data_IF_623225231178
#
_entry.id   IF_623225231178
#
_cell.length_a   1.000
_cell.length_b   1.000
_cell.length_c   1.000
_cell.angle_alpha   90.00
_cell.angle_beta   90.00
_cell.angle_gamma   90.00
#
_symmetry.space_group_name_H-M   'P 1'
#
loop_
_entity.id
_entity.type
_entity.pdbx_description
1 polymer ?
#
# COMPACT_ATOMS: atom_id res chain seq x y z
N UNK A 1 -30.50 -27.52 5.05
CA UNK A 1 -30.12 -26.29 5.29
C UNK A 1 -28.47 -26.59 4.48
N UNK A 2 -27.89 -25.10 3.37
CA UNK A 2 -26.80 -25.38 2.54
C UNK A 2 -25.87 -25.72 3.43
N UNK A 3 -24.80 -26.65 3.18
CA UNK A 3 -23.85 -26.73 3.64
C UNK A 3 -22.75 -25.99 3.71
N UNK A 4 -22.68 -24.87 3.79
CA UNK A 4 -21.57 -23.60 3.98
C UNK A 4 -20.20 -24.25 3.87
N UNK A 5 -19.73 -25.85 4.47
CA UNK A 5 -18.23 -25.99 4.27
C UNK A 5 -18.00 -26.61 2.99
N UNK A 6 -18.77 -26.62 2.15
CA UNK A 6 -18.45 -27.00 0.57
C UNK A 6 -18.05 -25.78 -0.46
N UNK A 7 -18.25 -25.08 0.06
CA UNK A 7 -17.56 -23.78 -0.83
C UNK A 7 -16.72 -23.46 -0.21
N UNK A 8 -16.00 -23.51 -1.40
CA UNK A 8 -14.66 -23.03 -1.95
C UNK A 8 -13.77 -21.59 -2.03
N UNK A 9 -12.95 -20.94 -2.29
CA UNK A 9 -12.92 -19.40 -2.79
C UNK A 9 -13.12 -19.33 -4.09
N UNK A 10 -12.07 -20.22 -5.00
CA UNK A 10 -12.58 -19.96 -6.33
C UNK A 10 -14.32 -20.14 -6.51
N UNK A 11 -14.72 -20.45 -5.79
CA UNK A 11 -16.44 -20.32 -6.14
C UNK A 11 -16.66 -18.98 -6.20
N UNK A 12 -16.22 -18.24 -5.33
CA UNK A 12 -16.07 -16.82 -5.07
C UNK A 12 -15.61 -15.96 -6.49
N UNK A 13 -15.12 -16.04 -7.22
CA UNK A 13 -14.38 -15.42 -8.50
C UNK A 13 -15.43 -15.43 -9.29
N UNK A 14 -15.84 -14.24 -9.81
CA UNK A 14 -16.82 -13.88 -11.03
C UNK A 14 -16.48 -13.64 -11.99
N UNK A 15 -15.09 -13.60 -12.66
CA UNK A 15 -14.28 -13.69 -13.71
C UNK A 15 -12.86 -14.01 -13.85
N UNK A 16 -12.62 -14.41 -14.85
CA UNK A 16 -11.40 -14.93 -15.47
C UNK A 16 -10.22 -13.62 -15.92
N UNK A 17 -8.57 -14.46 -15.20
CA UNK A 17 -7.58 -13.58 -14.89
C UNK A 17 -7.23 -12.37 -16.39
N UNK A 18 -7.47 -12.99 -17.42
CA UNK A 18 -7.64 -12.19 -18.49
C UNK A 18 -9.02 -11.10 -18.51
N UNK A 19 -9.70 -11.64 -18.06
CA UNK A 19 -10.59 -10.17 -17.93
C UNK A 19 -10.32 -9.25 -16.53
N UNK A 20 -10.01 -9.76 -15.73
CA UNK A 20 -9.14 -8.92 -14.54
C UNK A 20 -7.50 -7.96 -15.14
N UNK A 21 -6.86 -8.83 -15.44
CA UNK A 21 -5.62 -8.26 -16.02
C UNK A 21 -5.61 -7.04 -17.29
N UNK A 22 -6.58 -7.37 -17.68
CA UNK A 22 -6.90 -6.13 -18.91
C UNK A 22 -7.76 -5.43 -18.42
N UNK A 23 -8.42 -4.69 -16.70
CA UNK A 23 -8.40 -4.12 -16.74
C UNK A 23 -7.23 -2.93 -16.26
N UNK A 24 -6.43 -3.44 -15.98
CA UNK A 24 -5.17 -2.55 -15.80
C UNK A 24 -4.70 -2.10 -17.17
N UNK A 25 -4.50 -2.48 -18.03
CA UNK A 25 -4.67 -2.37 -18.94
C UNK A 25 -5.51 -0.96 -19.46
N UNK A 26 -6.61 -1.20 -19.71
CA UNK A 26 -7.52 -0.52 -20.45
C UNK A 26 -7.56 1.00 -19.26
N UNK A 27 -7.06 0.72 -17.69
CA UNK A 27 -7.33 1.95 -16.47
C UNK A 27 -6.34 2.75 -17.21
N UNK A 28 -4.69 1.95 -17.55
CA UNK A 28 -3.76 2.22 -17.59
C UNK A 28 -3.41 3.54 -18.99
N UNK A 29 -4.20 2.74 -20.13
CA UNK A 29 -4.50 3.54 -21.13
C UNK A 29 -5.25 4.56 -20.94
N UNK A 30 -6.36 4.71 -20.55
CA UNK A 30 -7.18 5.88 -19.99
C UNK A 30 -6.44 7.01 -19.67
N UNK A 31 -5.33 6.82 -18.52
CA UNK A 31 -4.56 7.47 -17.90
C UNK A 31 -3.36 8.16 -18.26
N UNK A 32 -3.16 7.56 -19.57
CA UNK A 32 -2.13 8.16 -20.03
C UNK A 32 -2.24 9.96 -20.24
N UNK A 33 -1.17 10.76 -20.09
CA UNK A 33 0.16 10.43 -19.62
C UNK A 33 0.79 10.46 -17.76
N UNK A 34 0.02 10.04 -17.27
CA UNK A 34 -0.31 10.72 -15.37
C UNK A 34 1.28 9.22 -14.71
N UNK A 35 1.65 8.36 -15.46
CA UNK A 35 2.31 7.67 -14.63
C UNK A 35 3.68 7.92 -14.76
N UNK A 36 3.92 8.96 -15.57
CA UNK A 36 5.78 9.25 -15.42
C UNK A 36 5.69 10.20 -14.08
N UNK A 37 4.44 11.19 -13.99
CA UNK A 37 4.47 11.80 -13.10
C UNK A 37 3.95 11.27 -11.84
N UNK A 38 3.40 10.20 -11.56
CA UNK A 38 3.36 9.23 -10.40
C UNK A 38 4.64 8.58 -9.80
N UNK A 39 5.61 8.26 -10.94
CA UNK A 39 6.60 7.93 -10.52
C UNK A 39 7.66 8.58 -10.07
N UNK A 40 7.67 10.10 -10.93
CA UNK A 40 8.69 11.04 -10.58
C UNK A 40 8.49 11.25 -8.76
N UNK A 41 6.87 11.29 -8.59
CA UNK A 41 6.44 12.05 -7.06
C UNK A 41 7.11 11.08 -6.41
N UNK A 42 6.47 9.70 -6.78
CA UNK A 42 7.15 8.71 -5.56
C UNK A 42 8.57 8.28 -5.58
N UNK A 43 9.63 9.14 -6.78
CA UNK A 43 11.31 9.42 -6.40
C UNK A 43 11.57 10.36 -5.57
N UNK A 44 10.86 11.04 -5.83
CA UNK A 44 10.71 12.17 -5.02
C UNK A 44 10.55 12.28 -3.25
N UNK A 45 9.65 11.65 -3.66
CA UNK A 45 9.17 11.27 -2.19
C UNK A 45 10.77 9.96 -1.55
N UNK A 46 10.25 9.15 -2.32
CA UNK A 46 11.57 7.81 -1.81
C UNK A 46 13.32 8.84 -1.59
N UNK A 47 13.42 9.95 -2.56
CA UNK A 47 14.88 10.22 -1.88
C UNK A 47 14.44 11.17 -0.68
N UNK A 48 13.62 12.35 -0.45
CA UNK A 48 13.22 12.58 0.42
C UNK A 48 13.40 11.82 2.03
N UNK A 49 12.87 10.74 1.56
CA UNK A 49 12.88 10.03 2.68
C UNK A 49 14.07 9.17 3.57
N UNK A 50 15.06 9.13 2.48
CA UNK A 50 16.16 8.52 2.15
C UNK A 50 17.45 9.55 2.86
N UNK A 51 16.98 11.14 2.67
CA UNK A 51 17.66 12.62 3.25
C UNK A 51 16.96 12.72 4.70
N UNK A 52 16.29 11.53 5.49
CA UNK A 52 15.85 12.04 6.54
C UNK A 52 14.62 13.53 6.21
N UNK A 53 14.34 13.68 5.16
CA UNK A 53 13.55 14.60 5.81
C UNK A 53 12.15 15.18 5.73
N UNK A 54 11.52 16.13 6.90
CA UNK A 54 10.55 15.83 7.52
C UNK A 54 9.08 15.99 6.97
N UNK A 55 9.44 16.39 5.44
CA UNK A 55 8.71 16.67 4.19
C UNK A 55 8.28 15.64 3.46
N UNK A 56 8.91 14.34 3.47
CA UNK A 56 8.68 13.26 2.93
C UNK A 56 8.04 12.23 2.86
N UNK A 57 7.63 12.40 5.04
CA UNK A 57 5.86 11.61 5.31
C UNK A 57 4.91 12.78 5.00
N UNK A 58 5.09 14.12 4.73
CA UNK A 58 3.97 14.60 4.60
C UNK A 58 3.59 14.56 3.42
N UNK A 59 4.19 14.82 1.99
CA UNK A 59 4.35 14.75 1.13
C UNK A 59 3.04 13.09 0.17
N UNK A 60 4.13 12.18 0.97
CA UNK A 60 4.29 10.95 0.85
C UNK A 60 2.88 10.92 1.02
N UNK A 61 2.30 11.15 2.54
CA UNK A 61 0.41 10.60 3.21
C UNK A 61 -0.07 11.57 1.87
N UNK A 62 0.07 12.53 1.55
CA UNK A 62 -0.95 13.43 0.59
C UNK A 62 -1.32 12.88 -0.83
N UNK A 63 0.05 12.12 -1.23
CA UNK A 63 0.24 12.06 -3.06
C UNK A 63 -0.36 10.34 -2.50
N UNK A 64 -0.08 9.35 -0.94
CA UNK A 64 -1.01 8.22 -1.23
C UNK A 64 -2.44 8.65 -0.80
N UNK A 65 -3.17 9.58 -0.30
CA UNK A 65 -4.39 9.68 0.28
C UNK A 65 -5.20 10.21 -1.47
N UNK A 66 -4.27 11.11 -2.17
CA UNK A 66 -4.74 10.94 -3.29
C UNK A 66 -5.05 9.97 -4.27
N UNK A 67 -4.11 8.91 -3.99
CA UNK A 67 -3.69 7.61 -5.06
C UNK A 67 -4.85 6.67 -3.94
N UNK A 68 -5.69 6.64 -2.84
CA UNK A 68 -6.36 6.08 -2.12
C UNK A 68 -7.89 6.61 -2.81
N UNK A 69 -7.79 7.83 -3.11
CA UNK A 69 -9.37 8.64 -3.28
C UNK A 69 -9.34 8.05 -4.97
N UNK A 70 -8.18 8.01 -6.07
CA UNK A 70 -7.98 7.62 -7.38
C UNK A 70 -8.44 6.57 -7.51
N UNK A 71 -7.93 5.34 -6.71
CA UNK A 71 -8.36 3.64 -6.83
C UNK A 71 -9.73 3.61 -6.74
N UNK A 72 -10.19 4.23 -5.42
CA UNK A 72 -11.40 4.35 -4.96
C UNK A 72 -12.34 4.19 -5.65
N UNK A 73 -12.30 5.98 -6.57
CA UNK A 73 -13.18 6.68 -7.78
C UNK A 73 -12.88 5.52 -9.17
N UNK A 74 -11.56 5.96 -9.78
CA UNK A 74 -11.25 5.40 -10.74
C UNK A 74 -10.87 3.85 -11.20
N UNK A 75 -10.68 3.06 -9.83
CA UNK A 75 -10.75 1.56 -10.48
C UNK A 75 -11.78 1.52 -9.95
N UNK A 76 -12.47 1.23 -8.61
CA UNK A 76 -13.33 0.10 -8.27
C UNK A 76 -14.75 0.65 -8.49
N UNK A 77 -14.90 2.00 -8.73
CA UNK A 77 -16.06 2.34 -9.15
C UNK A 77 -16.52 2.24 -10.37
N UNK A 78 -15.57 2.76 -11.23
CA UNK A 78 -15.62 2.71 -12.53
C UNK A 78 -15.10 1.22 -13.31
N UNK A 79 -14.07 0.74 -13.21
CA UNK A 79 -13.38 0.06 -13.52
C UNK A 79 -14.21 -1.38 -13.49
N UNK A 80 -13.58 -1.51 -12.41
CA UNK A 80 -14.13 -2.97 -11.46
C UNK A 80 -15.16 -3.40 -11.11
N UNK A 81 -16.34 -2.33 -10.63
CA UNK A 81 -17.44 -2.77 -11.32
C UNK A 81 -18.27 -3.37 -12.22
N UNK A 82 -17.81 -3.07 -13.54
CA UNK A 82 -17.91 -3.65 -14.40
C UNK A 82 -18.25 -5.34 -14.66
N UNK A 83 -16.97 -5.81 -13.91
CA UNK A 83 -17.06 -7.49 -13.59
C UNK A 83 -17.45 -7.85 -12.10
N UNK A 84 -17.25 -7.16 -11.22
CA UNK A 84 -17.16 -7.71 -10.11
C UNK A 84 -18.21 -6.43 -9.34
N UNK A 85 -19.91 -7.31 -9.01
CA UNK A 85 -20.69 -6.48 -8.29
C UNK A 85 -20.20 -5.81 -7.20
N UNK A 86 -19.54 -6.45 -6.02
CA UNK A 86 -19.02 -5.88 -4.87
C UNK A 86 -17.93 -5.12 -4.97
N UNK A 87 -17.14 -4.60 -6.19
CA UNK A 87 -16.01 -3.84 -6.14
C UNK A 87 -16.96 -2.25 -5.47
N UNK A 88 -17.86 -2.01 -6.02
CA UNK A 88 -18.17 -0.34 -5.82
C UNK A 88 -18.41 -0.30 -3.79
N UNK A 89 -18.50 -1.44 -3.28
CA UNK A 89 -18.69 -1.66 -1.80
C UNK A 89 -16.79 -1.17 -1.19
N UNK A 90 -15.87 -1.73 -1.89
CA UNK A 90 -14.56 -0.85 -1.39
C UNK A 90 -14.58 0.52 -1.54
N UNK A 91 -15.60 1.48 -2.43
CA UNK A 91 -15.19 2.61 -2.78
C UNK A 91 -14.84 3.51 -1.07
N UNK A 92 -16.44 3.63 -1.07
CA UNK A 92 -16.20 4.24 0.98
C UNK A 92 -15.37 3.61 1.50
N UNK A 93 -14.57 2.60 2.01
CA UNK A 93 -13.12 2.06 2.53
C UNK A 93 -12.12 2.24 2.25
N UNK A 94 -12.01 2.69 0.90
CA UNK A 94 -10.60 3.76 0.48
C UNK A 94 -10.72 5.50 0.73
N UNK A 95 -11.86 5.42 0.75
CA UNK A 95 -12.17 6.80 0.50
C UNK A 95 -11.68 7.18 1.98
N UNK A 96 -12.40 6.52 3.35
CA UNK A 96 -12.02 5.99 4.42
C UNK A 96 -10.83 6.81 4.84
N UNK A 97 -10.05 5.64 4.18
CA UNK A 97 -8.60 5.09 4.37
C UNK A 97 -7.55 6.68 3.57
N UNK A 98 -7.62 7.10 2.68
CA UNK A 98 -7.77 8.60 2.07
C UNK A 98 -7.56 9.63 3.11
N UNK A 99 -8.84 9.79 3.98
CA UNK A 99 -8.93 10.41 5.35
C UNK A 99 -8.50 10.26 6.38
N UNK A 100 -8.05 9.16 7.09
CA UNK A 100 -6.81 9.07 8.03
C UNK A 100 -5.50 9.15 7.60
N UNK A 101 -5.30 9.20 6.30
CA UNK A 101 -4.01 9.25 5.51
C UNK A 101 -4.01 11.09 5.88
N UNK A 102 -4.68 11.58 5.22
CA UNK A 102 -4.58 12.95 5.35
C UNK A 102 -4.94 13.67 6.90
N UNK A 103 -5.47 12.97 7.54
CA UNK A 103 -5.78 13.52 9.61
C UNK A 103 -3.99 13.21 9.81
N UNK A 104 -3.39 12.26 9.41
CA UNK A 104 -2.21 12.01 9.85
C UNK A 104 -1.08 12.78 9.24
N UNK A 105 -1.30 13.08 7.63
CA UNK A 105 -0.24 13.92 7.22
C UNK A 105 -0.47 15.75 8.39
N UNK A 106 -1.58 15.76 8.98
CA UNK A 106 -2.07 16.98 9.59
C UNK A 106 -0.88 16.86 10.76
N UNK A 107 -1.34 15.66 11.35
CA UNK A 107 -0.86 15.33 12.93
C UNK A 107 0.80 14.79 13.09
N UNK A 108 1.11 14.71 11.44
CA UNK A 108 2.60 14.20 11.58
C UNK A 108 3.58 15.20 12.15
N UNK A 109 3.92 15.04 13.49
CA UNK A 109 5.62 15.91 13.43
C UNK A 109 6.73 15.20 13.18
N UNK A 110 7.13 14.91 12.03
CA UNK A 110 8.10 13.95 11.40
C UNK A 110 9.19 14.64 12.14
N UNK A 111 10.47 13.96 12.80
CA UNK A 111 11.37 14.12 13.38
C UNK A 111 12.24 14.43 12.11
N UNK A 112 13.16 15.78 11.40
CA UNK A 112 14.79 15.34 10.48
C UNK A 112 15.25 14.79 11.05
N UNK A 113 15.56 13.32 10.66
CA UNK A 113 16.51 12.45 10.78
C UNK A 113 17.09 11.44 9.67
N UNK A 114 18.37 11.11 9.65
CA UNK A 114 18.18 9.65 8.82
C UNK A 114 18.13 8.58 8.82
N UNK A 115 17.91 7.82 8.57
CA UNK A 115 17.76 6.39 8.33
C UNK A 115 18.81 5.75 9.34
N UNK A 116 18.33 5.36 10.43
CA UNK A 116 19.08 4.52 11.00
C UNK A 116 18.74 3.64 11.46
N UNK A 117 17.57 2.81 11.44
CA UNK A 117 16.75 1.91 11.90
C UNK A 117 16.20 1.15 11.16
N UNK A 118 16.59 -0.34 11.65
CA UNK A 118 15.85 -1.43 10.54
C UNK A 118 14.71 -1.42 10.09
N UNK A 119 13.71 -0.64 11.19
CA UNK A 119 12.24 -0.29 10.85
C UNK A 119 12.36 0.63 9.71
N UNK A 120 13.14 2.05 9.65
CA UNK A 120 12.96 2.75 8.30
C UNK A 120 13.66 2.37 7.68
N UNK A 121 14.31 2.00 7.09
CA UNK A 121 14.96 0.66 5.95
C UNK A 121 13.81 -0.01 5.30
N UNK A 122 12.83 -0.88 6.58
CA UNK A 122 11.62 -1.35 6.14
C UNK A 122 10.72 -0.73 5.01
N UNK A 123 10.70 0.26 6.23
CA UNK A 123 9.65 1.19 4.95
C UNK A 123 9.67 1.98 4.25
N UNK A 124 10.88 2.28 4.28
CA UNK A 124 11.42 2.95 2.65
C UNK A 124 11.57 1.88 1.71
N UNK A 125 12.25 0.76 1.90
CA UNK A 125 11.75 0.07 1.02
C UNK A 125 10.65 -0.78 0.63
N UNK A 126 9.48 -1.20 1.47
CA UNK A 126 8.08 -1.34 1.24
C UNK A 126 7.66 0.13 -0.09
N UNK A 127 7.86 1.36 0.31
CA UNK A 127 7.71 2.40 -0.10
C UNK A 127 7.74 2.27 -1.73
N UNK A 128 9.16 2.04 -1.97
CA UNK A 128 10.15 1.90 -3.14
C UNK A 128 9.34 0.87 -3.81
N UNK A 129 9.65 -0.75 -3.33
CA UNK A 129 8.28 -1.69 -3.51
C UNK A 129 7.16 -1.04 -4.52
N UNK A 130 6.67 -0.58 -3.59
CA UNK A 130 4.77 -0.14 -4.28
C UNK A 130 4.84 0.54 -5.73
N UNK A 131 6.29 1.48 -5.85
CA UNK A 131 6.41 2.57 -7.01
C UNK A 131 6.81 1.93 -7.80
N UNK A 132 8.14 0.82 -7.29
CA UNK A 132 9.01 1.04 -8.86
C UNK A 132 9.67 -0.86 -8.83
N UNK A 133 8.84 -1.42 -7.82
CA UNK A 133 9.26 -2.77 -8.27
C UNK A 133 7.88 -3.67 -8.68
N UNK A 134 6.87 -3.16 -7.94
CA UNK A 134 6.02 -3.75 -8.25
C UNK A 134 4.84 -3.73 -9.83
N UNK A 135 5.30 -2.18 -10.44
CA UNK A 135 4.52 -2.33 -11.86
C UNK A 135 5.30 -3.29 -12.57
N UNK A 136 6.77 -4.18 -12.30
CA UNK A 136 7.44 -4.52 -12.82
C UNK A 136 6.91 -6.13 -12.99
N UNK A 137 6.01 -6.17 -11.62
CA UNK A 137 5.40 -7.70 -12.02
C UNK A 137 5.27 -8.67 -13.13
N UNK A 138 3.77 -7.67 -13.78
CA UNK A 138 3.69 -7.95 -15.36
C UNK A 138 4.57 -9.08 -15.98
N UNK A 139 5.94 -8.35 -15.97
CA UNK A 139 7.18 -9.13 -16.67
C UNK A 139 7.79 -10.00 -16.42
N UNK A 140 7.50 -10.33 -14.98
CA UNK A 140 8.13 -11.35 -14.10
C UNK A 140 7.08 -12.38 -14.84
N UNK A 141 5.68 -12.23 -14.84
CA UNK A 141 4.62 -13.49 -14.99
C UNK A 141 4.51 -13.30 -16.16
N UNK A 142 5.19 -12.73 -17.36
CA UNK A 142 4.97 -12.97 -18.54
C UNK A 142 3.67 -11.90 -19.63
N UNK A 143 3.57 -11.22 -18.19
CA UNK A 143 2.40 -10.59 -19.17
C UNK A 143 2.90 -8.90 -19.69
N UNK A 144 2.46 -8.00 -19.84
CA UNK A 144 3.09 -6.90 -21.38
C UNK A 144 2.79 -5.99 -20.18
N UNK A 145 4.30 -4.65 -20.28
CA UNK A 145 3.72 -3.38 -18.88
C UNK A 145 2.69 -2.52 -19.34
N UNK A 146 1.69 -2.91 -20.33
CA UNK A 146 0.67 -2.11 -20.66
C UNK A 146 -0.34 -2.56 -19.18
N UNK A 147 -0.31 -3.48 -18.72
CA UNK A 147 -1.10 -4.09 -17.35
C UNK A 147 0.14 -4.17 -16.21
N UNK A 148 0.61 -2.98 -15.95
CA UNK A 148 1.62 -2.60 -15.00
C UNK A 148 0.57 -1.78 -14.06
N UNK A 149 0.70 -2.40 -12.69
CA UNK A 149 -0.13 -2.19 -11.27
C UNK A 149 0.92 -0.54 -10.83
N UNK A 150 0.57 0.59 -10.99
CA UNK A 150 1.44 1.49 -10.65
C UNK A 150 0.42 2.22 -9.05
N UNK A 151 1.31 2.16 -8.15
CA UNK A 151 0.80 3.32 -7.40
C UNK A 151 -0.14 4.47 -7.24
N UNK A 152 -0.88 4.41 -6.50
CA UNK A 152 -2.02 5.50 -7.15
C UNK A 152 -3.11 5.41 -8.12
N UNK A 153 -3.07 4.25 -8.90
CA UNK A 153 -4.02 3.77 -9.71
C UNK A 153 -4.43 2.48 -9.76
N UNK A 154 -3.36 1.29 -9.10
CA UNK A 154 -3.85 0.42 -8.90
C UNK A 154 -3.73 -0.16 -7.35
N UNK A 155 -4.56 -0.49 -6.61
CA UNK A 155 -5.01 -0.62 -5.11
C UNK A 155 -3.84 -1.73 -4.37
N UNK A 156 -3.13 -2.36 -4.77
CA UNK A 156 -2.00 -3.74 -4.22
C UNK A 156 -1.13 -2.39 -4.25
N UNK A 157 -0.18 -2.11 -4.90
CA UNK A 157 0.91 -1.20 -4.80
C UNK A 157 0.80 -0.07 -3.80
N UNK A 158 -0.62 0.48 -3.59
CA UNK A 158 -1.05 1.80 -3.53
C UNK A 158 -1.04 1.13 -1.77
N UNK A 159 -1.57 0.05 -1.55
CA UNK A 159 -1.55 -0.75 -0.05
C UNK A 159 -0.40 -0.67 0.41
N UNK A 160 0.87 -1.10 -0.33
CA UNK A 160 1.90 -1.81 -0.44
C UNK A 160 2.63 -0.09 0.18
N UNK A 161 2.69 0.76 -0.24
CA UNK A 161 3.54 1.90 -0.25
C UNK A 161 2.92 2.41 0.52
N UNK A 162 1.36 2.92 1.10
CA UNK A 162 0.90 2.99 2.08
C UNK A 162 1.77 2.44 3.61
N UNK A 163 1.90 1.14 3.60
CA UNK A 163 2.56 0.09 4.74
C UNK A 163 3.70 0.32 4.61
N UNK A 164 4.55 0.88 3.76
CA UNK A 164 5.88 1.16 3.61
C UNK A 164 5.99 2.65 4.74
N UNK A 165 5.15 4.01 4.24
CA UNK A 165 4.93 4.93 4.56
C UNK A 165 4.59 5.36 5.93
N UNK A 166 3.84 4.50 6.42
CA UNK A 166 3.33 4.26 8.18
C UNK A 166 4.17 3.45 9.13
N UNK A 167 5.22 2.48 8.54
CA UNK A 167 6.29 2.47 9.10
C UNK A 167 7.44 3.41 9.80
N UNK A 168 7.48 5.07 8.73
CA UNK A 168 7.84 5.89 9.12
C UNK A 168 7.24 6.79 9.79
N UNK A 169 6.26 6.51 10.20
CA UNK A 169 5.84 7.57 11.22
C UNK A 169 5.80 7.07 12.53
N UNK A 170 5.55 8.16 13.81
CA UNK A 170 5.10 7.85 14.95
C UNK A 170 4.19 7.04 15.28
N UNK A 171 4.72 6.06 16.08
CA UNK A 171 3.14 5.15 16.23
C UNK A 171 2.27 6.03 17.26
N UNK A 172 1.00 5.72 16.72
CA UNK A 172 -0.29 6.50 17.62
C UNK A 172 -1.45 5.88 17.23
N UNK A 173 -2.59 6.40 17.78
CA UNK A 173 -3.70 5.49 17.03
C UNK A 173 -4.13 6.09 15.64
N UNK A 174 -4.03 7.43 15.12
CA UNK A 174 -3.76 7.56 13.72
C UNK A 174 -3.55 6.80 12.75
N UNK A 175 -1.88 6.20 13.28
CA UNK A 175 -1.03 5.54 12.39
C UNK A 175 -1.51 3.91 12.71
N UNK A 176 -1.90 3.56 13.74
CA UNK A 176 -2.55 2.28 13.42
C UNK A 176 -4.03 2.21 12.86
N UNK A 177 -4.62 2.99 13.04
CA UNK A 177 -5.90 2.87 12.40
C UNK A 177 -5.55 3.12 10.81
N UNK A 178 -4.79 3.40 10.19
CA UNK A 178 -4.37 4.08 8.93
C UNK A 178 -3.84 2.27 7.97
N UNK A 179 -3.52 1.32 9.44
CA UNK A 179 -2.54 0.38 8.84
C UNK A 179 -3.71 -0.77 8.81
N UNK A 180 -4.76 -0.69 9.56
CA UNK A 180 -6.16 -2.09 8.47
C UNK A 180 -6.81 -2.30 7.58
N UNK A 181 -6.78 -0.73 6.66
CA UNK A 181 -7.23 -1.09 5.38
C UNK A 181 -6.32 -1.72 4.88
N UNK A 182 -5.03 -0.40 4.58
CA UNK A 182 -3.69 -1.44 3.62
C UNK A 182 -3.45 -3.24 3.87
N UNK A 183 -3.36 -3.25 5.41
CA UNK A 183 -3.56 -4.75 5.46
C UNK A 183 -4.17 -5.46 5.09
N UNK A 184 -5.73 -5.47 5.23
CA UNK A 184 -6.81 -6.23 5.02
C UNK A 184 -6.86 -6.12 3.72
N UNK A 185 -6.58 -4.52 2.57
CA UNK A 185 -6.71 -5.38 1.57
C UNK A 185 -5.64 -5.82 0.75
N UNK A 186 -4.03 -5.93 1.67
CA UNK A 186 -3.28 -6.64 0.87
C UNK A 186 -3.41 -8.54 0.97
N UNK A 187 -4.63 -8.96 2.29
CA UNK A 187 -4.95 -10.22 2.44
C UNK A 187 -5.81 -10.51 1.45
N UNK A 188 -6.94 -9.48 1.11
CA UNK A 188 -8.09 -9.94 0.01
C UNK A 188 -7.59 -10.30 -1.54
N UNK A 189 -6.47 -9.37 -1.29
CA UNK A 189 -5.93 -9.80 -2.76
C UNK A 189 -4.93 -10.70 -3.17
N UNK A 190 -4.64 -11.01 -2.26
CA UNK A 190 -3.89 -12.40 -2.03
C UNK A 190 -4.24 -13.17 -2.31
N UNK A 191 -5.96 -13.53 -1.47
CA UNK A 191 -6.72 -14.64 -1.67
C UNK A 191 -7.47 -14.35 -2.65
N UNK A 192 -7.49 -13.36 -3.33
CA UNK A 192 -8.00 -12.93 -4.59
C UNK A 192 -7.28 -13.73 -5.74
N UNK A 193 -6.37 -13.30 -5.64
CA UNK A 193 -5.06 -13.89 -6.71
C UNK A 193 -4.84 -15.29 -6.47
N UNK A 194 -4.75 -16.16 -5.63
CA UNK A 194 -4.52 -17.18 -5.51
C UNK A 194 -5.80 -18.09 -5.47
N UNK A 195 -7.00 -17.71 -5.55
CA UNK A 195 -8.15 -17.95 -6.13
C UNK A 195 -8.30 -18.49 -7.40
N UNK A 196 -7.56 -17.38 -8.12
CA UNK A 196 -7.12 -17.26 -9.45
C UNK A 196 -6.29 -17.52 -10.19
N UNK A 197 -5.50 -18.94 -9.44
CA UNK A 197 -4.41 -19.21 -9.49
C UNK A 197 -2.82 -18.90 -9.47
N UNK A 198 -2.90 -17.39 -9.48
CA UNK A 198 -1.74 -16.38 -9.55
C UNK A 198 -0.79 -16.45 -8.73
N UNK A 199 0.45 -16.49 -9.41
CA UNK A 199 1.68 -16.88 -8.17
C UNK A 199 1.70 -15.07 -7.95
N UNK A 200 1.11 -13.96 -8.37
CA UNK A 200 1.37 -12.48 -7.80
C UNK A 200 1.23 -12.31 -6.50
N UNK A 201 0.03 -13.54 -5.80
CA UNK A 201 -0.64 -13.94 -4.75
C UNK A 201 0.50 -13.30 -3.81
N UNK A 202 1.56 -13.97 -3.52
CA UNK A 202 2.83 -13.35 -2.81
C UNK A 202 3.09 -12.57 -2.84
N UNK A 203 3.17 -11.62 -3.82
CA UNK A 203 3.31 -10.10 -3.13
C UNK A 203 2.67 -9.46 -1.89
N UNK A 204 1.42 -9.40 -2.45
CA UNK A 204 0.03 -8.37 -1.47
C UNK A 204 0.77 -9.33 0.05
N UNK A 205 0.61 -10.50 0.00
CA UNK A 205 0.55 -11.25 1.03
C UNK A 205 2.04 -10.83 1.85
N UNK A 206 3.36 -11.17 1.06
CA UNK A 206 4.30 -11.05 1.82
C UNK A 206 4.44 -9.08 2.25
N UNK A 207 4.03 -8.18 1.64
CA UNK A 207 3.89 -7.51 1.77
C UNK A 207 2.89 -7.10 3.24
N UNK A 208 1.94 -7.50 3.21
CA UNK A 208 1.00 -6.88 4.41
C UNK A 208 1.41 -7.72 6.08
N UNK A 209 2.32 -9.01 5.73
CA UNK A 209 3.17 -9.74 6.95
C UNK A 209 4.21 -8.98 7.05
N UNK A 210 5.26 -8.87 6.38
CA UNK A 210 6.95 -7.96 6.25
C UNK A 210 6.07 -6.17 6.63
N UNK A 211 4.99 -5.87 6.36
CA UNK A 211 4.40 -4.42 6.86
C UNK A 211 3.77 -4.23 7.90
N UNK A 212 2.96 -5.41 8.64
CA UNK A 212 2.96 -5.39 10.06
C UNK A 212 4.04 -5.74 11.13
N UNK A 213 4.96 -6.94 10.25
CA UNK A 213 6.23 -7.08 10.98
C UNK A 213 7.05 -6.24 11.56
N UNK A 214 7.07 -4.97 10.54
CA UNK A 214 8.12 -4.10 10.85
C UNK A 214 7.15 -2.74 11.17
N UNK A 215 6.25 -2.83 11.14
CA UNK A 215 5.39 -1.77 12.19
C UNK A 215 5.40 -2.25 13.64
N UNK A 216 5.71 -4.03 13.88
CA UNK A 216 5.19 -4.04 15.23
C UNK A 216 6.63 -3.60 16.10
N UNK A 217 7.63 -3.62 15.35
CA UNK A 217 9.83 -3.76 15.91
C UNK A 217 9.67 -2.51 16.90
N UNK A 218 9.67 -2.63 18.04
CA UNK A 218 9.48 -1.18 19.05
C UNK A 218 10.53 0.03 18.52
N UNK A 219 10.05 1.05 18.62
CA UNK A 219 11.02 2.22 18.87
C UNK A 219 11.62 2.25 19.71
N UNK A 220 12.99 1.80 19.40
CA UNK A 220 13.95 1.59 20.59
C UNK A 220 13.81 2.99 21.01
N UNK A 221 13.49 3.43 23.05
CA UNK A 221 13.82 4.64 23.04
C UNK A 221 15.26 4.99 23.37
N UNK A 222 15.72 6.34 23.12
CA UNK A 222 16.98 6.70 23.08
C UNK A 222 17.22 6.07 25.14
N UNK A 223 18.26 5.66 25.19
CA UNK A 223 18.78 4.80 26.14
C UNK A 223 18.67 5.79 27.48
N UNK A 224 17.78 5.17 28.12
CA UNK A 224 17.28 5.87 29.71
C UNK A 224 19.32 5.97 29.75
N UNK A 225 20.04 7.03 29.64
CA UNK A 225 21.14 6.94 30.23
C UNK A 225 21.13 6.28 31.85
N UNK A 226 21.86 5.96 32.46
CA UNK A 226 21.95 5.02 33.46
C UNK A 226 22.63 5.76 34.73
N UNK A 227 21.78 7.10 35.38
CA UNK A 227 22.24 7.81 36.09
C UNK A 227 21.63 7.16 37.17
N UNK A 228 22.77 5.88 37.29
CA UNK A 228 23.00 5.31 38.83
C UNK A 228 23.08 6.79 40.03
N UNK A 229 22.72 6.53 41.32
CA UNK A 229 22.56 7.28 42.29
C UNK A 229 23.62 7.75 42.48
N UNK A 230 24.64 9.06 42.65
CA UNK A 230 25.82 9.22 43.09
C UNK A 230 25.63 9.05 44.58
N UNK A 231 26.28 8.21 45.13
CA UNK A 231 26.47 8.39 46.86
C UNK A 231 27.59 9.24 47.22
N UNK A 232 27.37 10.38 47.63
CA UNK A 232 28.27 11.26 48.78
C UNK A 232 27.82 10.51 49.90
#
# INVERSE_FOLDING_TARGET
MADWSSYRLEDFILFAPRAYWRLFELHNAALWPAQPLILLLGFGITLLALRGSPRAGRLGLALLAAGWVAVGLLFFWQRYASINWAAPYLMPVFLAQAILLLLAARAAILPARPLRRFREWGGVALFAYGFFLHPLLPLVFGRPLAQAELAGLAPDPTAIATLGLLCLLPRGLLSGLSLAVPVLWCLVSAATLHAMDEGQALAPLAAALVGAAVWALPPRGDGKADTGPIRT
#
